data_IF_501669116450
#
_entry.id   IF_501669116450
#
_cell.length_a   1.000
_cell.length_b   1.000
_cell.length_c   1.000
_cell.angle_alpha   90.00
_cell.angle_beta   90.00
_cell.angle_gamma   90.00
#
_symmetry.space_group_name_H-M   'P 1'
#
loop_
_entity.id
_entity.type
_entity.pdbx_description
1 polymer ?
#
# COMPACT_ATOMS: atom_id res chain seq x y z
N UNK A 1 41.30 22.47 -3.00
CA UNK A 1 39.71 22.33 -1.91
C UNK A 1 38.52 22.84 -2.83
N UNK A 2 38.82 23.31 -3.60
CA UNK A 2 37.63 23.83 -4.59
C UNK A 2 36.77 22.77 -5.03
N UNK A 3 37.41 22.00 -6.16
CA UNK A 3 37.18 20.91 -6.82
C UNK A 3 36.48 19.52 -5.99
N UNK A 4 36.70 19.61 -4.56
CA UNK A 4 35.82 18.39 -4.04
C UNK A 4 34.78 19.43 -3.79
N UNK A 5 34.30 20.56 -3.06
CA UNK A 5 33.13 20.82 -2.87
C UNK A 5 32.21 20.85 -3.74
N UNK A 6 32.78 21.12 -5.19
CA UNK A 6 32.10 21.32 -6.23
C UNK A 6 31.41 19.89 -6.78
N UNK A 7 32.35 18.74 -7.06
CA UNK A 7 32.22 17.56 -7.09
C UNK A 7 31.23 16.89 -5.74
N UNK A 8 30.95 17.55 -4.79
CA UNK A 8 30.32 17.09 -3.57
C UNK A 8 28.69 17.74 -4.01
N UNK A 9 29.00 18.94 -4.84
CA UNK A 9 27.62 19.73 -4.61
C UNK A 9 26.96 19.04 -6.18
N UNK A 10 27.58 18.71 -7.34
CA UNK A 10 27.09 17.88 -8.01
C UNK A 10 26.76 16.64 -7.95
N UNK A 11 27.42 15.33 -7.41
CA UNK A 11 26.80 14.15 -6.56
C UNK A 11 25.49 14.25 -5.99
N UNK A 12 25.61 15.40 -4.86
CA UNK A 12 24.60 15.28 -4.08
C UNK A 12 23.35 16.20 -5.02
N UNK A 13 23.71 17.04 -6.40
CA UNK A 13 22.35 17.20 -7.25
C UNK A 13 21.87 15.97 -7.85
N UNK A 14 23.05 15.54 -8.25
CA UNK A 14 22.33 14.37 -9.26
C UNK A 14 22.24 13.19 -8.24
N UNK A 15 22.05 13.18 -7.22
CA UNK A 15 21.40 12.09 -5.72
C UNK A 15 20.03 12.63 -5.65
N UNK A 16 19.72 14.09 -5.46
CA UNK A 16 18.97 15.07 -5.35
C UNK A 16 17.83 14.36 -6.36
N UNK A 17 18.43 14.85 -8.01
CA UNK A 17 17.46 14.66 -8.64
C UNK A 17 16.75 13.28 -9.12
N UNK A 18 17.81 12.11 -8.67
CA UNK A 18 17.59 10.64 -8.97
C UNK A 18 16.95 10.74 -7.65
N UNK A 19 16.81 11.55 -6.58
CA UNK A 19 15.67 10.93 -5.10
C UNK A 19 14.59 11.21 -5.87
N UNK A 20 14.46 12.58 -6.50
CA UNK A 20 13.42 13.19 -6.44
C UNK A 20 12.70 12.45 -8.06
N UNK A 21 13.33 11.91 -8.74
CA UNK A 21 13.09 11.00 -9.81
C UNK A 21 12.60 9.72 -9.08
N UNK A 22 12.45 8.78 -7.71
CA UNK A 22 12.45 8.50 -7.33
C UNK A 22 11.15 8.20 -5.95
N UNK A 23 11.11 9.86 -5.95
CA UNK A 23 9.66 10.24 -4.94
C UNK A 23 8.53 10.48 -5.77
N UNK A 24 7.65 9.04 -6.05
CA UNK A 24 6.47 8.99 -6.69
C UNK A 24 5.37 10.14 -6.05
N UNK A 25 5.30 10.22 -4.81
CA UNK A 25 4.95 11.16 -4.42
C UNK A 25 4.27 12.55 -5.08
N UNK A 26 5.74 13.40 -5.81
CA UNK A 26 5.62 14.46 -6.38
C UNK A 26 4.98 14.60 -7.95
N UNK A 27 4.63 12.67 -8.19
CA UNK A 27 4.14 13.02 -9.75
C UNK A 27 2.81 12.19 -9.61
N UNK A 28 2.36 12.54 -8.66
CA UNK A 28 0.36 11.84 -8.49
C UNK A 28 -0.45 13.00 -9.56
N UNK A 29 -1.16 12.91 -10.50
CA UNK A 29 -2.65 13.49 -10.87
C UNK A 29 -3.41 13.39 -10.13
N UNK A 30 -3.86 13.84 -8.90
CA UNK A 30 -4.99 14.04 -7.91
C UNK A 30 -6.11 14.82 -9.07
N UNK A 31 -7.19 13.92 -9.25
CA UNK A 31 -8.36 14.22 -9.74
C UNK A 31 -9.02 15.54 -8.82
N UNK A 32 -8.78 16.69 -10.28
CA UNK A 32 -9.62 17.66 -9.44
C UNK A 32 -11.06 17.49 -8.99
N UNK A 33 -11.68 16.65 -9.50
CA UNK A 33 -12.89 16.50 -8.61
C UNK A 33 -12.85 16.15 -7.06
N UNK A 34 -11.76 15.53 -6.82
CA UNK A 34 -11.77 15.41 -5.12
C UNK A 34 -11.06 16.61 -4.69
N UNK A 35 -10.46 17.12 -5.55
CA UNK A 35 -10.16 19.09 -4.53
C UNK A 35 -11.17 19.72 -4.56
N UNK A 36 -11.54 19.48 -6.04
CA UNK A 36 -12.74 20.38 -5.15
C UNK A 36 -14.12 19.92 -4.41
N UNK A 37 -14.21 18.42 -4.72
CA UNK A 37 -15.34 18.38 -3.41
C UNK A 37 -14.75 18.10 -2.27
N UNK A 38 -13.29 18.07 -1.84
CA UNK A 38 -12.49 18.32 -0.09
C UNK A 38 -13.01 20.00 0.11
N UNK A 39 -12.49 20.51 -1.28
CA UNK A 39 -12.49 21.70 -0.88
C UNK A 39 -14.06 22.90 -0.21
N UNK A 40 -14.97 21.86 -0.91
CA UNK A 40 -16.36 22.42 -1.01
C UNK A 40 -16.85 21.39 0.48
N UNK A 41 -16.39 20.60 0.78
CA UNK A 41 -16.60 19.62 2.06
C UNK A 41 -15.93 20.73 3.22
N UNK A 42 -14.54 20.90 3.07
CA UNK A 42 -13.84 21.49 3.74
C UNK A 42 -15.03 22.97 4.20
N UNK A 43 -15.09 23.46 3.43
CA UNK A 43 -16.02 25.30 2.95
C UNK A 43 -17.63 24.94 4.31
N UNK A 44 -18.06 23.79 3.71
CA UNK A 44 -19.42 23.47 4.02
C UNK A 44 -19.90 22.44 5.22
N UNK A 45 -18.80 22.20 5.97
CA UNK A 45 -18.93 21.07 7.58
C UNK A 45 -18.39 21.83 7.97
N UNK A 46 -18.59 21.46 9.79
CA UNK A 46 -18.48 22.09 10.79
C UNK A 46 -16.72 21.61 11.52
N UNK A 47 -16.14 22.25 12.19
CA UNK A 47 -14.86 21.57 12.45
C UNK A 47 -15.14 20.72 13.20
N UNK A 48 -15.91 19.91 13.83
CA UNK A 48 -16.46 19.02 14.80
C UNK A 48 -16.95 17.56 14.08
N UNK A 49 -17.64 18.12 12.83
CA UNK A 49 -18.16 17.03 12.07
C UNK A 49 -16.60 16.36 11.49
N UNK A 50 -15.75 17.10 10.70
CA UNK A 50 -14.46 16.70 10.44
C UNK A 50 -13.83 16.29 11.16
N UNK A 51 -13.64 16.48 12.28
CA UNK A 51 -12.90 15.58 13.61
C UNK A 51 -13.25 14.23 13.85
N UNK A 52 -14.89 14.19 13.91
CA UNK A 52 -15.65 13.07 13.81
C UNK A 52 -15.08 11.90 12.85
N UNK A 53 -15.16 12.88 11.66
CA UNK A 53 -15.09 11.79 9.92
C UNK A 53 -13.93 11.03 10.43
N UNK A 54 -12.50 11.95 10.74
CA UNK A 54 -11.55 11.60 10.42
C UNK A 54 -11.00 10.57 11.35
N UNK A 55 -11.24 10.13 12.71
CA UNK A 55 -11.32 8.71 13.58
C UNK A 55 -12.30 7.63 12.96
N UNK A 56 -13.82 7.97 12.77
CA UNK A 56 -15.00 7.26 11.75
C UNK A 56 -14.37 6.23 11.08
N UNK A 57 -13.31 7.15 10.22
CA UNK A 57 -13.20 6.18 8.81
C UNK A 57 -12.20 5.14 9.03
N UNK A 58 -11.25 5.07 9.55
CA UNK A 58 -10.46 4.08 9.89
C UNK A 58 -11.07 3.24 11.51
N UNK A 59 -11.38 3.63 12.13
CA UNK A 59 -12.30 2.44 13.97
C UNK A 59 -12.79 1.26 13.59
N UNK A 60 -14.04 1.75 12.28
CA UNK A 60 -15.05 0.57 12.52
C UNK A 60 -13.66 -1.05 11.16
N UNK A 61 -12.80 -0.53 10.59
CA UNK A 61 -12.21 -1.60 10.10
C UNK A 61 -10.87 -1.56 11.57
N UNK A 62 -10.78 -1.14 12.25
CA UNK A 62 -9.26 -1.29 13.57
C UNK A 62 -10.25 -2.69 14.71
N UNK A 63 -11.45 -2.24 14.65
CA UNK A 63 -12.24 -2.68 16.02
C UNK A 63 -12.47 -4.12 14.84
N UNK A 64 -12.98 -3.94 14.02
CA UNK A 64 -13.53 -5.64 13.07
C UNK A 64 -11.92 -6.33 13.44
N UNK A 65 -10.66 -5.73 13.14
CA UNK A 65 -9.50 -6.71 13.03
C UNK A 65 -9.08 -6.95 14.25
N UNK A 66 -9.37 -5.93 15.86
CA UNK A 66 -9.38 -6.26 16.72
C UNK A 66 -10.40 -7.42 17.50
N UNK A 67 -11.35 -7.31 17.33
CA UNK A 67 -12.29 -8.35 17.56
C UNK A 67 -11.52 -9.64 16.97
N UNK A 68 -11.19 -9.64 16.11
CA UNK A 68 -10.68 -11.33 15.42
C UNK A 68 -9.08 -11.35 16.09
N UNK A 69 -8.53 -10.59 16.60
CA UNK A 69 -7.25 -10.33 17.47
C UNK A 69 -7.56 -10.69 18.69
N UNK A 70 -8.83 -10.82 19.14
CA UNK A 70 -9.39 -11.31 20.87
C UNK A 70 -9.71 -12.32 20.67
N UNK A 71 -9.79 -13.33 19.55
CA UNK A 71 -10.08 -14.74 19.73
C UNK A 71 -8.96 -15.18 20.25
N UNK A 72 -9.03 -15.74 21.60
CA UNK A 72 -7.92 -16.25 22.41
C UNK A 72 -7.27 -17.37 21.55
N UNK A 73 -5.53 -17.79 21.69
CA UNK A 73 -4.81 -18.46 20.94
C UNK A 73 -4.98 -19.97 22.24
N UNK A 74 -4.71 -20.73 21.91
CA UNK A 74 -4.51 -22.27 22.57
C UNK A 74 -3.20 -22.05 22.72
N UNK A 75 -2.32 -22.89 23.29
CA UNK A 75 -0.81 -23.82 23.39
C UNK A 75 -0.99 -24.22 21.99
N UNK A 76 -0.03 -24.17 21.76
CA UNK A 76 0.73 -25.13 20.33
C UNK A 76 1.11 -26.38 20.85
N UNK A 77 1.37 -26.25 21.94
CA UNK A 77 1.79 -27.86 22.80
C UNK A 77 0.86 -28.96 22.36
N UNK A 78 -0.30 -28.73 22.78
CA UNK A 78 -1.76 -29.25 22.64
C UNK A 78 -1.88 -30.11 20.95
N UNK A 79 -1.53 -29.61 20.32
CA UNK A 79 -1.34 -30.48 19.37
C UNK A 79 -2.73 -29.74 18.04
N UNK A 80 -2.55 -30.36 16.58
CA UNK A 80 -3.49 -30.02 15.79
C UNK A 80 -5.00 -29.85 16.19
N UNK A 81 -5.37 -30.68 17.08
CA UNK A 81 -6.85 -30.78 17.68
C UNK A 81 -7.44 -30.09 18.74
N UNK A 82 -6.37 -29.35 19.20
CA UNK A 82 -6.91 -28.16 20.29
C UNK A 82 -6.83 -26.82 19.65
N UNK A 83 -5.93 -26.90 18.17
CA UNK A 83 -6.01 -25.40 17.59
C UNK A 83 -6.86 -24.69 16.83
N UNK A 84 -8.22 -25.10 17.30
CA UNK A 84 -9.44 -24.68 16.48
C UNK A 84 -9.44 -23.48 16.40
N UNK A 85 -9.24 -22.92 17.36
CA UNK A 85 -9.45 -21.31 17.80
C UNK A 85 -8.55 -19.79 16.46
N UNK A 86 -7.28 -20.74 16.46
CA UNK A 86 -6.15 -20.13 15.83
C UNK A 86 -6.46 -20.27 13.94
N UNK A 87 -7.50 -21.42 13.71
CA UNK A 87 -7.97 -21.65 12.76
C UNK A 87 -9.37 -21.12 11.95
N UNK A 88 -9.91 -20.71 13.00
CA UNK A 88 -11.44 -20.22 13.24
C UNK A 88 -11.06 -18.57 13.37
N UNK A 89 -9.66 -18.02 14.01
CA UNK A 89 -9.02 -16.89 13.73
C UNK A 89 -8.35 -16.28 12.23
N UNK A 90 -7.53 -17.40 11.92
CA UNK A 90 -6.95 -17.45 10.67
C UNK A 90 -8.10 -17.27 9.52
N UNK A 91 -9.18 -18.56 9.63
CA UNK A 91 -10.46 -18.10 8.56
C UNK A 91 -10.66 -16.86 8.38
N UNK A 92 -11.07 -16.01 9.47
CA UNK A 92 -11.87 -15.18 9.70
C UNK A 92 -11.33 -13.85 9.04
N UNK A 93 -9.79 -13.66 9.65
CA UNK A 93 -8.69 -12.68 8.68
C UNK A 93 -8.95 -12.69 7.58
N UNK A 94 -8.72 -14.25 7.11
CA UNK A 94 -8.62 -14.76 5.66
C UNK A 94 -9.96 -14.14 4.90
N UNK A 95 -10.75 -14.64 5.25
CA UNK A 95 -12.09 -13.55 4.50
C UNK A 95 -12.49 -12.46 4.81
N UNK A 96 -11.92 -11.79 5.64
CA UNK A 96 -11.99 -10.32 5.74
C UNK A 96 -10.63 -9.51 4.40
N UNK A 97 -9.73 -9.94 4.83
CA UNK A 97 -9.27 -9.45 3.70
C UNK A 97 -8.95 -9.80 2.74
N UNK A 98 -9.52 -11.15 1.78
CA UNK A 98 -10.17 -11.32 0.49
C UNK A 98 -11.33 -10.69 0.08
N UNK A 99 -12.44 -10.19 0.92
CA UNK A 99 -13.50 -9.14 0.69
C UNK A 99 -12.72 -8.31 0.37
N UNK A 100 -12.08 -7.80 1.26
CA UNK A 100 -11.62 -5.98 1.35
C UNK A 100 -10.97 -6.45 -0.40
N UNK A 101 -10.14 -6.83 -0.54
CA UNK A 101 -9.25 -7.16 -1.62
C UNK A 101 -10.59 -7.47 -2.76
N UNK A 102 -11.45 -7.92 -3.18
CA UNK A 102 -12.38 -8.03 -4.04
C UNK A 102 -13.63 -7.47 -4.53
N UNK A 103 -13.21 -6.63 -3.12
CA UNK A 103 -14.10 -5.08 -3.00
C UNK A 103 -13.96 -3.68 -3.59
N UNK A 104 -11.95 -3.93 -3.22
CA UNK A 104 -10.78 -3.05 -4.17
C UNK A 104 -11.31 -3.18 -5.76
N UNK A 105 -11.08 -4.07 -6.00
CA UNK A 105 -11.15 -4.59 -7.53
C UNK A 105 -12.26 -3.82 -8.06
N UNK A 106 -13.75 -4.26 -7.44
CA UNK A 106 -14.67 -4.16 -8.26
C UNK A 106 -15.34 -2.61 -8.08
N UNK A 107 -14.65 -1.79 -7.14
CA UNK A 107 -14.51 -0.27 -6.70
C UNK A 107 -13.72 0.25 -7.73
N UNK A 108 -12.52 -0.31 -8.17
CA UNK A 108 -11.30 0.23 -9.32
C UNK A 108 -11.49 -0.14 -10.75
N UNK A 109 -12.55 -1.50 -11.21
CA UNK A 109 -12.83 -1.64 -12.36
C UNK A 109 -14.25 -1.01 -12.84
N UNK A 110 -14.77 -0.39 -13.65
CA UNK A 110 -15.61 0.24 -14.17
C UNK A 110 -16.29 -1.31 -15.11
N UNK A 111 -14.93 -1.54 -15.32
CA UNK A 111 -15.51 -2.47 -16.63
C UNK A 111 -16.07 -3.85 -16.53
N UNK A 112 -15.69 -4.37 -14.53
CA UNK A 112 -15.64 -5.83 -13.83
C UNK A 112 -17.13 -5.15 -13.21
N UNK A 113 -18.63 -5.56 -13.87
CA UNK A 113 -20.08 -5.27 -13.40
C UNK A 113 -19.63 -6.22 -12.02
N UNK A 114 -18.89 -6.25 -11.06
CA UNK A 114 -19.16 -7.56 -10.13
C UNK A 114 -20.46 -6.91 -9.55
N UNK A 115 -21.29 -7.90 -9.20
CA UNK A 115 -22.35 -7.65 -7.54
C UNK A 115 -21.99 -7.87 -6.31
N UNK A 116 -22.37 -7.32 -5.93
CA UNK A 116 -21.75 -6.81 -4.05
C UNK A 116 -21.71 -8.29 -3.72
N UNK A 117 -23.04 -8.80 -3.68
CA UNK A 117 -23.47 -10.40 -3.11
C UNK A 117 -22.17 -11.34 -4.07
N UNK A 118 -21.70 -11.04 -5.52
CA UNK A 118 -20.54 -11.48 -5.96
C UNK A 118 -19.08 -11.59 -5.10
N UNK A 119 -18.57 -10.79 -4.57
CA UNK A 119 -17.75 -10.70 -3.97
C UNK A 119 -17.61 -11.79 -2.39
N UNK A 120 -18.74 -12.18 -1.82
CA UNK A 120 -18.76 -12.79 -0.67
C UNK A 120 -18.41 -14.63 -1.41
N UNK A 121 -19.37 -14.24 -2.70
CA UNK A 121 -19.50 -15.70 -3.24
C UNK A 121 -17.72 -16.35 -3.82
N UNK A 122 -16.81 -15.26 -3.99
CA UNK A 122 -15.47 -15.37 -4.00
C UNK A 122 -14.13 -15.31 -2.76
N UNK A 123 -14.97 -14.44 -2.00
CA UNK A 123 -14.34 -14.30 -0.38
C UNK A 123 -14.41 -15.90 0.07
N UNK A 124 -15.72 -16.03 0.81
CA UNK A 124 -15.65 -16.92 1.61
C UNK A 124 -15.32 -18.54 1.23
N UNK A 125 -15.57 -18.94 0.14
CA UNK A 125 -14.34 -20.77 -0.58
C UNK A 125 -13.20 -20.07 -0.91
N UNK A 126 -12.71 -19.12 -0.78
CA UNK A 126 -11.64 -18.99 -0.90
C UNK A 126 -10.57 -18.92 0.18
N UNK A 127 -11.31 -18.61 1.07
CA UNK A 127 -11.01 -18.38 2.94
C UNK A 127 -11.11 -19.87 3.24
N UNK A 128 -12.20 -20.41 3.13
CA UNK A 128 -12.43 -21.74 3.38
C UNK A 128 -11.26 -22.87 2.83
N UNK A 129 -11.01 -22.45 1.38
CA UNK A 129 -10.30 -23.97 1.16
C UNK A 129 -8.98 -23.47 1.53
N UNK A 130 -8.14 -22.20 1.34
CA UNK A 130 -6.86 -21.82 1.82
C UNK A 130 -6.75 -22.45 2.89
N UNK A 131 -7.29 -22.11 4.14
CA UNK A 131 -7.62 -22.78 5.12
C UNK A 131 -7.46 -23.86 5.88
N UNK A 132 -8.12 -24.81 5.11
CA UNK A 132 -9.01 -26.13 5.22
C UNK A 132 -7.46 -26.65 4.25
N UNK A 133 -6.89 -26.25 3.36
CA UNK A 133 -5.41 -26.67 2.73
C UNK A 133 -4.54 -26.76 4.11
N UNK A 134 -4.07 -25.36 4.94
CA UNK A 134 -3.33 -25.29 5.81
C UNK A 134 -3.70 -26.21 6.89
N UNK A 135 -4.68 -26.76 7.30
CA UNK A 135 -5.08 -27.36 8.49
C UNK A 135 -4.49 -28.96 7.70
N UNK A 136 -4.82 -29.13 6.47
CA UNK A 136 -4.06 -30.95 5.81
C UNK A 136 -2.89 -31.22 5.79
N UNK A 137 -2.08 -29.86 5.31
CA UNK A 137 -0.40 -29.96 5.28
C UNK A 137 -0.23 -30.03 7.08
N UNK A 138 -0.73 -29.05 7.88
CA UNK A 138 -0.69 -29.56 9.30
C UNK A 138 -0.87 -30.89 9.69
N UNK A 139 -1.77 -31.29 9.42
CA UNK A 139 -1.54 -32.69 9.80
C UNK A 139 -1.02 -33.63 8.96
N UNK A 140 -0.39 -33.32 7.50
CA UNK A 140 0.34 -34.25 6.80
C UNK A 140 1.68 -33.85 6.76
N UNK A 141 2.04 -32.90 6.91
CA UNK A 141 3.49 -32.96 7.13
C UNK A 141 4.36 -32.40 8.79
N UNK A 142 3.79 -31.47 8.89
CA UNK A 142 4.15 -31.21 10.51
C UNK A 142 3.44 -30.31 11.34
N UNK A 143 3.18 -30.15 12.42
CA UNK A 143 2.37 -29.22 13.50
C UNK A 143 3.58 -28.47 14.51
N UNK A 144 3.59 -27.45 14.52
CA UNK A 144 2.71 -26.33 14.10
C UNK A 144 3.87 -26.43 11.95
N UNK A 145 2.94 -25.99 11.61
CA UNK A 145 3.84 -25.55 10.02
C UNK A 145 4.48 -24.02 10.06
N UNK A 146 5.43 -24.23 9.66
CA UNK A 146 6.31 -23.38 9.80
C UNK A 146 6.03 -22.69 8.16
N UNK A 147 6.20 -21.17 8.51
CA UNK A 147 5.63 -20.33 7.68
C UNK A 147 4.36 -19.87 7.15
N UNK A 148 3.22 -21.02 7.68
CA UNK A 148 2.01 -20.79 7.00
C UNK A 148 1.48 -19.98 6.66
N UNK A 149 1.92 -18.60 6.94
CA UNK A 149 1.10 -17.38 5.98
C UNK A 149 1.69 -17.22 4.67
N UNK A 150 3.01 -17.46 4.62
CA UNK A 150 4.30 -17.14 2.84
C UNK A 150 3.31 -18.28 2.25
N UNK A 151 3.48 -19.89 2.84
CA UNK A 151 3.13 -21.02 2.37
C UNK A 151 1.75 -20.90 1.72
N UNK A 152 1.07 -20.34 2.46
CA UNK A 152 -0.85 -20.36 2.03
C UNK A 152 -1.15 -18.83 1.11
N UNK A 153 -0.22 -17.92 0.83
CA UNK A 153 -0.40 -17.20 -0.29
C UNK A 153 -0.57 -17.25 -1.43
N UNK A 154 0.50 -18.98 -1.76
CA UNK A 154 0.56 -19.09 -3.24
C UNK A 154 -1.26 -19.59 -3.34
N UNK A 155 -1.41 -20.45 -2.63
CA UNK A 155 -2.77 -21.25 -2.77
C UNK A 155 -3.52 -20.25 -3.14
N UNK A 156 -4.06 -19.03 -1.83
CA UNK A 156 -4.60 -18.13 -1.47
C UNK A 156 -5.09 -17.12 -2.65
N UNK A 157 -3.66 -16.68 -3.58
CA UNK A 157 -3.85 -16.11 -5.01
C UNK A 157 -4.53 -16.99 -5.95
N UNK A 158 -4.48 -18.56 -5.74
CA UNK A 158 -4.80 -19.15 -7.21
C UNK A 158 -6.15 -19.51 -6.50
N UNK A 159 -6.68 -19.96 -5.50
CA UNK A 159 -8.40 -20.10 -5.60
C UNK A 159 -8.83 -18.57 -5.34
N UNK A 160 -8.07 -17.27 -5.02
CA UNK A 160 -8.94 -16.27 -5.34
C UNK A 160 -9.11 -16.10 -7.09
N UNK A 161 -8.06 -15.94 -7.60
CA UNK A 161 -8.20 -15.72 -8.88
C UNK A 161 -9.35 -17.04 -9.88
N UNK A 162 -9.50 -18.29 -9.05
CA UNK A 162 -10.24 -19.47 -9.64
C UNK A 162 -11.33 -19.00 -8.96
N UNK A 163 -12.36 -18.42 -8.36
CA UNK A 163 -13.25 -18.20 -8.10
C UNK A 163 -13.99 -16.93 -8.92
N UNK A 164 -12.93 -15.91 -8.61
CA UNK A 164 -13.10 -14.96 -9.63
C UNK A 164 -13.35 -15.21 -11.19
N UNK A 165 -12.51 -16.12 -11.81
CA UNK A 165 -12.72 -16.49 -13.18
C UNK A 165 -14.60 -17.26 -13.53
N UNK A 166 -14.71 -18.21 -12.27
CA UNK A 166 -15.64 -18.99 -12.29
C UNK A 166 -17.30 -17.69 -11.93
N UNK A 167 -17.07 -17.00 -11.23
CA UNK A 167 -18.10 -15.67 -11.00
C UNK A 167 -17.86 -14.62 -12.17
N UNK A 168 -16.94 -14.04 -12.80
CA UNK A 168 -17.11 -13.15 -13.77
C UNK A 168 -16.36 -13.66 -15.39
N UNK A 169 -16.26 -15.20 -15.29
CA UNK A 169 -15.58 -16.07 -16.85
C UNK A 169 -16.35 -15.43 -17.63
N UNK A 170 -17.67 -15.31 -18.12
CA UNK A 170 -18.56 -14.83 -19.02
C UNK A 170 -18.20 -13.10 -19.15
N UNK A 171 -18.09 -12.37 -18.69
CA UNK A 171 -17.40 -11.19 -18.67
C UNK A 171 -16.07 -10.98 -19.23
N UNK A 172 -15.63 -11.85 -18.68
CA UNK A 172 -13.91 -11.59 -19.03
C UNK A 172 -13.44 -12.42 -20.35
N UNK A 173 -14.61 -13.28 -20.82
CA UNK A 173 -14.16 -13.58 -22.18
C UNK A 173 -14.81 -12.31 -22.92
N UNK A 174 -15.84 -12.08 -22.93
CA UNK A 174 -16.44 -10.79 -23.89
C UNK A 174 -15.79 -9.40 -23.78
N UNK A 175 -15.05 -9.25 -22.64
CA UNK A 175 -14.68 -7.97 -22.52
C UNK A 175 -13.15 -7.65 -22.27
N UNK A 176 -12.40 -7.19 -22.98
CA UNK A 176 -10.49 -7.50 -22.76
C UNK A 176 -10.35 -6.83 -21.98
N UNK A 177 -11.09 -5.55 -22.07
CA UNK A 177 -10.96 -4.50 -21.09
C UNK A 177 -10.80 -5.12 -19.54
N UNK A 178 -12.13 -6.11 -19.79
CA UNK A 178 -11.73 -6.46 -18.00
C UNK A 178 -10.72 -7.38 -17.67
N UNK A 179 -10.23 -8.08 -18.69
CA UNK A 179 -9.07 -9.15 -18.72
C UNK A 179 -7.93 -7.85 -18.26
N UNK A 180 -7.38 -7.32 -18.70
CA UNK A 180 -6.94 -6.17 -18.24
C UNK A 180 -6.64 -5.38 -16.41
N UNK A 181 -7.92 -5.39 -16.14
CA UNK A 181 -8.27 -5.14 -14.83
C UNK A 181 -7.87 -6.42 -13.73
N UNK A 182 -8.58 -7.39 -14.18
CA UNK A 182 -7.89 -8.43 -13.41
C UNK A 182 -6.47 -8.65 -13.67
N UNK A 183 -5.80 -8.50 -14.51
CA UNK A 183 -4.77 -9.10 -14.52
C UNK A 183 -3.64 -7.74 -14.13
N UNK A 184 -4.26 -6.73 -13.88
CA UNK A 184 -3.81 -5.32 -13.44
C UNK A 184 -3.71 -5.89 -11.28
N UNK A 185 -4.88 -6.43 -11.53
CA UNK A 185 -5.55 -6.72 -9.92
C UNK A 185 -4.06 -7.85 -9.18
N UNK A 186 -4.27 -8.50 -10.21
CA UNK A 186 -3.32 -9.87 -9.61
C UNK A 186 -2.03 -9.35 -9.35
N UNK A 187 -1.38 -8.72 -10.51
CA UNK A 187 -0.19 -8.16 -9.78
C UNK A 187 -0.09 -7.05 -8.47
N UNK A 188 -0.91 -6.56 -8.45
CA UNK A 188 -0.75 -5.72 -7.19
C UNK A 188 -1.21 -6.48 -6.08
N UNK A 189 -2.00 -7.89 -6.22
CA UNK A 189 -1.43 -8.58 -5.35
C UNK A 189 -0.83 -9.39 -4.95
N UNK A 190 0.40 -9.54 -6.05
CA UNK A 190 1.35 -10.19 -5.99
C UNK A 190 2.25 -9.05 -5.59
N UNK A 191 2.75 -7.98 -6.00
CA UNK A 191 3.70 -7.74 -5.05
C UNK A 191 3.16 -7.19 -3.25
N UNK A 192 2.24 -7.13 -3.25
CA UNK A 192 1.63 -7.37 -1.67
C UNK A 192 2.22 -8.51 -1.25
N UNK A 193 2.00 -9.70 -1.68
CA UNK A 193 2.77 -11.17 -0.80
C UNK A 193 4.45 -10.87 -1.15
N UNK A 194 5.04 -10.90 -2.58
CA UNK A 194 6.34 -10.31 -1.95
C UNK A 194 6.67 -9.47 -1.34
N UNK A 195 5.91 -8.32 -0.71
CA UNK A 195 6.24 -7.67 0.68
C UNK A 195 5.70 -8.43 1.75
N UNK A 196 5.10 -8.85 1.91
CA UNK A 196 5.04 -10.17 3.15
C UNK A 196 5.88 -10.77 3.25
N UNK A 197 6.13 -11.61 2.45
CA UNK A 197 7.71 -12.88 1.92
C UNK A 197 8.81 -12.04 2.42
N UNK A 198 9.01 -11.12 1.93
CA UNK A 198 10.26 -10.08 2.30
C UNK A 198 10.28 -9.87 3.98
N UNK A 199 9.63 -9.86 4.70
CA UNK A 199 9.67 -9.64 5.87
C UNK A 199 10.56 -10.75 7.35
N UNK A 200 9.74 -12.15 7.00
CA UNK A 200 9.95 -13.00 7.55
C UNK A 200 11.87 -13.33 7.34
N UNK A 201 12.19 -13.24 5.54
CA UNK A 201 13.33 -13.29 5.44
C UNK A 201 14.06 -12.42 5.97
N UNK A 202 13.75 -10.99 5.87
CA UNK A 202 14.51 -10.02 6.35
C UNK A 202 15.05 -10.30 8.23
N UNK A 203 13.56 -10.06 8.82
CA UNK A 203 13.81 -10.61 10.03
C UNK A 203 14.72 -11.90 10.51
N UNK A 204 14.66 -12.79 9.50
CA UNK A 204 15.70 -14.13 10.21
C UNK A 204 17.12 -13.66 9.47
N UNK A 205 17.47 -12.99 8.73
CA UNK A 205 18.45 -12.48 8.57
C UNK A 205 19.44 -11.55 9.78
N UNK A 206 18.35 -10.36 9.92
CA UNK A 206 18.42 -10.10 11.09
C UNK A 206 19.14 -10.68 12.06
N UNK A 207 18.06 -11.20 13.02
CA UNK A 207 18.52 -12.30 13.68
C UNK A 207 19.87 -12.99 13.92
N UNK A 208 20.30 -13.87 12.99
CA UNK A 208 21.58 -14.40 12.71
C UNK A 208 22.84 -13.47 12.74
N UNK A 209 22.43 -11.83 12.23
CA UNK A 209 23.85 -11.17 12.32
C UNK A 209 24.05 -10.39 13.52
N UNK A 210 26.02 -10.56 13.26
CA UNK A 210 26.10 -10.55 14.42
C UNK A 210 25.92 -8.35 15.10
N UNK A 211 25.89 -8.18 16.41
CA UNK A 211 24.99 -7.10 17.14
C UNK A 211 25.93 -5.43 15.91
N UNK A 212 26.93 -5.41 15.82
CA UNK A 212 27.48 -4.82 15.14
C UNK A 212 27.36 -4.21 13.56
N UNK A 213 26.69 -5.16 13.05
CA UNK A 213 26.21 -5.20 11.99
C UNK A 213 24.61 -4.75 11.54
N UNK A 214 24.05 -5.50 12.15
CA UNK A 214 22.83 -5.30 12.84
C UNK A 214 22.12 -3.99 12.09
N UNK A 215 22.77 -2.48 12.38
CA UNK A 215 21.84 -1.62 12.20
C UNK A 215 22.36 -0.76 10.62
N UNK A 216 23.53 -1.69 10.07
CA UNK A 216 24.11 -1.41 8.74
C UNK A 216 23.25 -2.29 7.92
N UNK A 217 22.58 -3.78 8.28
CA UNK A 217 21.52 -4.24 7.88
C UNK A 217 20.36 -3.25 7.67
N UNK A 218 20.18 -2.84 8.76
CA UNK A 218 18.39 -1.70 9.16
C UNK A 218 18.38 -0.98 8.33
N UNK A 219 19.35 -0.21 7.16
CA UNK A 219 19.68 0.82 6.32
C UNK A 219 18.88 0.08 5.06
N UNK A 220 18.73 -1.37 5.26
CA UNK A 220 18.09 -1.78 3.80
C UNK A 220 16.49 -1.75 3.90
N UNK A 221 15.72 -1.42 4.79
CA UNK A 221 14.39 -1.15 5.26
C UNK A 221 14.11 0.05 4.47
N UNK A 222 14.81 1.19 5.10
CA UNK A 222 14.45 2.39 3.60
C UNK A 222 14.47 2.20 2.36
N UNK A 223 15.58 1.82 2.15
CA UNK A 223 15.98 1.15 0.52
C UNK A 223 14.79 0.71 -0.09
N UNK A 224 14.36 -0.75 1.00
CA UNK A 224 12.87 -1.58 -0.06
C UNK A 224 11.82 -0.88 0.11
N UNK A 225 11.50 0.25 1.27
CA UNK A 225 10.38 1.02 1.29
C UNK A 225 10.35 1.59 -0.40
N UNK A 226 11.47 2.60 -0.57
CA UNK A 226 11.53 3.20 -2.04
C UNK A 226 11.60 2.16 -3.38
N UNK A 227 12.21 1.62 -2.80
CA UNK A 227 11.55 0.24 -4.22
C UNK A 227 10.72 -0.12 -4.16
N UNK A 228 9.92 -0.15 -3.10
CA UNK A 228 8.15 -0.69 -3.20
C UNK A 228 7.35 -0.11 -3.85
N UNK A 229 7.55 1.38 -3.34
CA UNK A 229 6.95 2.72 -3.81
C UNK A 229 7.06 2.82 -5.27
N UNK A 230 8.18 2.56 -5.54
CA UNK A 230 8.58 2.68 -7.13
C UNK A 230 7.70 1.41 -8.46
N UNK A 231 8.35 0.24 -7.17
CA UNK A 231 7.11 -1.09 -8.06
C UNK A 231 5.54 -0.51 -7.86
N UNK A 232 5.33 -0.54 -7.05
CA UNK A 232 3.90 -0.28 -7.13
C UNK A 232 3.05 1.16 -8.14
N UNK A 233 4.12 2.06 -8.02
CA UNK A 233 3.83 3.34 -8.38
C UNK A 233 3.62 3.09 -10.26
N UNK A 234 4.39 2.18 -10.53
CA UNK A 234 4.43 1.41 -11.87
C UNK A 234 3.38 0.62 -12.25
N UNK A 235 3.05 -0.14 -11.55
CA UNK A 235 1.94 -1.16 -11.37
C UNK A 235 0.42 -0.13 -11.26
N UNK A 236 0.50 0.87 -11.00
CA UNK A 236 -0.74 1.87 -10.75
C UNK A 236 -0.89 2.92 -12.10
N UNK A 237 0.59 2.83 -12.78
CA UNK A 237 0.50 3.80 -13.93
C UNK A 237 -1.09 3.60 -14.57
N UNK A 238 -1.75 4.92 -15.08
CA UNK A 238 -2.94 5.52 -15.41
C UNK A 238 -3.91 5.08 -14.50
N UNK A 239 -3.76 4.86 -13.75
CA UNK A 239 -4.61 4.87 -12.40
C UNK A 239 -4.51 5.67 -11.33
N UNK A 240 -4.54 7.04 -11.74
CA UNK A 240 -4.06 8.02 -10.62
C UNK A 240 -5.00 8.40 -9.46
N UNK A 241 -6.26 7.91 -9.44
CA UNK A 241 -7.04 8.33 -8.31
C UNK A 241 -6.76 7.17 -6.81
N UNK A 242 -6.26 6.12 -7.51
CA UNK A 242 -6.28 4.77 -6.52
C UNK A 242 -4.56 4.63 -5.77
N UNK A 243 -3.49 5.46 -7.06
CA UNK A 243 -2.18 5.14 -6.77
C UNK A 243 -1.91 5.97 -5.52
N UNK A 244 -2.09 6.87 -4.58
CA UNK A 244 -1.86 7.81 -3.44
C UNK A 244 -2.75 6.82 -2.32
N UNK A 245 -3.92 6.15 -2.33
CA UNK A 245 -4.08 5.51 -1.65
C UNK A 245 -3.50 3.89 -1.21
N UNK A 246 -3.17 3.28 -2.39
CA UNK A 246 -3.00 1.88 -2.52
C UNK A 246 -1.06 1.64 -1.71
N UNK A 247 -0.56 3.08 -2.51
CA UNK A 247 0.95 3.40 -2.04
C UNK A 247 1.25 3.55 -0.79
N UNK A 248 0.33 4.93 -0.08
CA UNK A 248 0.40 5.12 1.47
C UNK A 248 0.05 3.93 2.49
N UNK A 249 -0.98 3.49 1.96
CA UNK A 249 -1.74 2.16 2.66
C UNK A 249 -1.58 1.29 3.25
N UNK A 250 -0.10 0.22 1.71
CA UNK A 250 0.36 -0.57 1.77
C UNK A 250 1.91 -0.13 1.71
N UNK A 251 2.31 0.67 1.91
CA UNK A 251 3.64 0.68 1.86
C UNK A 251 4.36 1.72 3.22
N UNK A 252 3.46 2.62 3.66
CA UNK A 252 3.81 3.59 4.66
C UNK A 252 3.40 2.31 5.84
N UNK A 253 2.06 1.73 5.82
CA UNK A 253 2.17 1.00 7.18
C UNK A 253 2.55 -0.04 7.63
N UNK A 254 2.59 -0.89 6.64
CA UNK A 254 4.00 -1.59 6.54
C UNK A 254 4.94 -1.65 6.72
N UNK A 255 5.70 -0.61 6.50
CA UNK A 255 6.85 -0.37 6.54
C UNK A 255 6.90 0.34 8.18
N UNK A 256 6.14 0.79 8.58
CA UNK A 256 6.20 1.62 10.12
C UNK A 256 6.05 0.40 11.10
N UNK A 257 4.63 -0.67 10.85
CA UNK A 257 4.78 -1.99 11.43
C UNK A 257 6.19 -2.72 11.60
N UNK A 258 6.75 -3.02 10.33
CA UNK A 258 8.14 -3.56 10.19
C UNK A 258 9.20 -2.68 11.21
N UNK A 259 9.12 -1.83 10.89
CA UNK A 259 9.97 -0.76 11.83
C UNK A 259 9.89 -1.30 13.25
N UNK A 260 8.71 -0.92 13.72
CA UNK A 260 7.88 -1.35 15.62
C UNK A 260 8.37 -2.78 15.38
N UNK A 261 8.32 -3.46 14.79
CA UNK A 261 8.33 -5.17 15.10
C UNK A 261 9.93 -5.16 14.95
N UNK A 262 10.95 -4.56 14.43
CA UNK A 262 12.20 -4.54 14.57
C UNK A 262 12.67 -4.22 15.58
N UNK A 263 12.01 -3.07 16.50
CA UNK A 263 12.14 -2.33 17.30
C UNK A 263 12.12 -2.89 18.87
N UNK A 264 11.08 -3.76 18.62
CA UNK A 264 10.31 -4.22 19.48
C UNK A 264 11.02 -5.66 19.97
N UNK A 265 12.00 -6.42 18.97
CA UNK A 265 12.77 -7.57 18.76
C UNK A 265 14.50 -7.33 19.08
N UNK A 266 14.64 -6.06 19.07
CA UNK A 266 16.12 -5.61 18.93
C UNK A 266 15.91 -4.92 19.96
N UNK A 267 16.47 -5.57 21.31
CA UNK A 267 16.58 -4.81 22.66
C UNK A 267 17.63 -4.28 22.57
N UNK A 268 18.19 -3.43 21.60
CA UNK A 268 19.24 -2.22 21.74
C UNK A 268 18.70 -0.95 21.01
N UNK A 269 18.99 0.12 22.21
CA UNK A 269 18.47 1.23 21.93
C UNK A 269 19.10 2.04 20.90
N UNK A 270 20.12 1.43 20.41
CA UNK A 270 21.13 2.16 18.82
C UNK A 270 20.04 2.30 17.88
N UNK A 271 19.77 0.64 17.08
CA UNK A 271 18.77 0.33 16.23
C UNK A 271 17.59 1.17 16.16
N UNK A 272 17.07 1.65 17.15
CA UNK A 272 15.59 2.10 17.49
C UNK A 272 16.58 3.64 17.24
N UNK A 273 17.20 4.01 18.04
CA UNK A 273 17.73 5.63 17.41
C UNK A 273 17.83 5.84 16.44
N UNK A 274 18.49 4.68 15.72
CA UNK A 274 18.90 4.75 14.29
C UNK A 274 18.15 5.14 13.29
N UNK A 275 17.27 4.43 13.22
CA UNK A 275 15.50 4.23 12.37
C UNK A 275 14.71 5.20 12.26
N UNK A 276 14.46 5.95 13.60
CA UNK A 276 14.21 7.35 13.80
C UNK A 276 15.02 7.84 13.56
N UNK A 277 16.19 8.87 13.27
CA UNK A 277 17.09 9.62 12.94
C UNK A 277 16.32 9.32 11.25
N UNK A 278 16.81 8.06 11.06
CA UNK A 278 16.57 8.21 9.48
C UNK A 278 15.63 8.63 8.65
N UNK A 279 14.15 7.79 9.40
CA UNK A 279 13.09 8.38 9.43
C UNK A 279 12.78 9.92 9.51
N UNK A 280 13.17 10.77 10.08
CA UNK A 280 13.28 12.46 10.21
C UNK A 280 14.09 12.78 9.47
N UNK A 281 15.55 12.48 8.70
CA UNK A 281 15.61 12.60 7.57
C UNK A 281 14.85 12.87 6.75
N UNK A 282 14.63 11.49 6.37
CA UNK A 282 13.93 11.40 4.92
C UNK A 282 12.39 12.60 5.12
N UNK A 283 11.63 12.70 6.57
CA UNK A 283 11.07 13.76 6.17
C UNK A 283 11.31 15.22 6.24
N UNK A 284 12.60 15.02 6.80
CA UNK A 284 13.05 16.73 6.55
C UNK A 284 13.62 16.95 5.06
N UNK A 285 14.09 15.92 4.47
CA UNK A 285 13.99 16.30 2.88
C UNK A 285 13.19 15.93 2.18
N UNK A 286 11.66 15.23 2.14
CA UNK A 286 10.59 15.54 1.30
C UNK A 286 10.57 16.44 1.48
N UNK A 287 10.58 17.29 3.21
CA UNK A 287 9.69 19.10 3.32
C UNK A 287 10.27 19.84 2.50
N UNK A 288 11.81 19.70 2.33
CA UNK A 288 12.52 20.41 1.91
C UNK A 288 12.72 20.74 0.18
N UNK A 289 12.19 19.32 -0.21
CA UNK A 289 12.14 19.57 -1.89
C UNK A 289 10.80 19.73 -2.24
N UNK A 290 9.70 19.54 -1.23
CA UNK A 290 8.14 20.41 -1.36
C UNK A 290 8.12 21.67 -1.62
N UNK A 291 9.05 22.16 -0.25
CA UNK A 291 9.36 23.33 -0.22
C UNK A 291 9.73 23.91 -1.22
N UNK A 292 11.31 23.41 -2.26
CA UNK A 292 11.97 23.77 -3.73
C UNK A 292 11.00 23.75 -4.18
N UNK A 293 9.72 22.73 -4.59
CA UNK A 293 8.28 22.71 -5.49
C UNK A 293 7.87 24.07 -5.43
N UNK A 294 7.15 24.49 -4.29
CA UNK A 294 6.40 25.52 -4.06
C UNK A 294 6.88 26.44 -4.11
N UNK A 295 8.27 26.41 -4.04
CA UNK A 295 9.26 27.67 -4.73
C UNK A 295 9.21 28.36 -5.85
N UNK A 296 9.38 27.03 -6.88
CA UNK A 296 9.49 26.65 -8.37
C UNK A 296 8.48 27.57 -8.79
N UNK A 297 7.07 26.99 -8.61
CA UNK A 297 5.70 27.27 -8.54
C UNK A 297 5.38 28.94 -8.67
N UNK A 298 6.09 29.28 -7.19
CA UNK A 298 5.78 30.70 -6.93
C UNK A 298 6.66 31.29 -7.93
N UNK A 299 8.01 30.98 -8.18
CA UNK A 299 8.89 32.20 -9.40
C UNK A 299 7.82 31.91 -10.87
N UNK A 300 7.61 30.90 -11.10
CA UNK A 300 6.93 30.80 -12.24
C UNK A 300 5.62 32.07 -12.17
N UNK A 301 4.25 31.70 -10.99
CA UNK A 301 3.59 32.24 -10.58
C UNK A 301 4.22 33.74 -11.05
N UNK A 302 5.01 34.13 -10.20
CA UNK A 302 5.76 35.96 -10.47
C UNK A 302 6.09 36.19 -11.64
N UNK A 303 7.08 34.70 -12.51
CA UNK A 303 6.53 35.89 -14.06
C UNK A 303 5.82 35.70 -14.61
N UNK A 304 4.43 35.13 -14.42
CA UNK A 304 3.12 34.90 -15.27
C UNK A 304 2.71 36.30 -14.55
N UNK A 305 2.78 36.78 -13.47
CA UNK A 305 1.75 37.84 -13.00
C UNK A 305 0.76 37.65 -12.22
N UNK A 306 0.57 36.24 -12.09
CA UNK A 306 -0.87 35.62 -11.39
C UNK A 306 -0.95 35.84 -10.01
N UNK A 307 -1.99 36.59 -9.46
CA UNK A 307 -2.38 36.72 -7.89
C UNK A 307 -2.64 35.15 -7.26
N UNK A 308 -2.27 34.79 -6.31
CA UNK A 308 -2.37 33.23 -5.71
C UNK A 308 -4.02 32.56 -5.92
N UNK A 309 -5.21 33.49 -5.84
CA UNK A 309 -6.59 33.24 -6.15
C UNK A 309 -6.93 33.17 -7.62
N UNK A 310 -5.83 33.94 -8.68
CA UNK A 310 -5.99 33.89 -10.22
C UNK A 310 -5.76 32.13 -10.71
N UNK A 311 -4.28 31.71 -10.04
CA UNK A 311 -3.86 30.36 -10.32
C UNK A 311 -4.67 29.25 -10.11
N UNK A 312 -5.34 28.89 -9.02
CA UNK A 312 -6.63 27.92 -8.69
C UNK A 312 -7.66 28.10 -10.07
N UNK A 313 -7.78 29.20 -9.98
CA UNK A 313 -8.94 29.41 -11.26
C UNK A 313 -8.44 29.03 -12.91
N UNK A 314 -6.91 29.49 -13.07
CA UNK A 314 -6.19 29.47 -13.85
C UNK A 314 -6.02 27.57 -14.10
N UNK A 315 -5.28 27.51 -13.68
CA UNK A 315 -5.26 25.61 -13.33
C UNK A 315 -6.61 24.87 -13.37
N UNK A 316 -7.80 25.37 -12.75
CA UNK A 316 -8.88 24.82 -13.22
C UNK A 316 -9.18 25.16 -14.41
N UNK A 317 -9.46 26.26 -14.85
CA UNK A 317 -9.36 26.05 -16.05
C UNK A 317 -8.68 25.65 -17.49
N UNK A 318 -7.65 25.89 -17.58
CA UNK A 318 -6.66 25.07 -18.29
C UNK A 318 -6.24 23.68 -18.38
N UNK A 319 -6.99 22.96 -17.12
CA UNK A 319 -7.16 21.45 -16.88
C UNK A 319 -8.49 21.13 -17.43
N UNK A 320 -9.76 21.72 -17.24
CA UNK A 320 -10.98 21.95 -18.40
C UNK A 320 -10.62 21.77 -19.36
N UNK A 321 -9.98 22.65 -20.13
CA UNK A 321 -9.60 22.90 -21.53
C UNK A 321 -9.14 21.46 -22.09
N UNK A 322 -7.80 20.88 -21.14
CA UNK A 322 -7.56 19.37 -21.54
C UNK A 322 -8.52 18.79 -21.59
N UNK A 323 -8.99 18.33 -20.50
CA UNK A 323 -10.67 17.60 -20.66
C UNK A 323 -11.23 17.73 -21.75
N UNK A 324 -11.27 18.98 -22.78
CA UNK A 324 -12.64 18.91 -23.64
C UNK A 324 -11.29 18.22 -24.53
N UNK A 325 -10.13 18.40 -25.01
CA UNK A 325 -8.90 17.71 -26.23
C UNK A 325 -9.21 16.58 -26.34
N UNK A 326 -9.04 15.30 -25.26
CA UNK A 326 -9.08 14.18 -24.74
C UNK A 326 -10.49 13.66 -24.91
N UNK A 327 -11.56 13.77 -24.51
CA UNK A 327 -12.84 13.57 -24.56
C UNK A 327 -13.03 13.58 -26.43
N UNK A 328 -12.76 14.39 -27.03
CA UNK A 328 -12.69 14.67 -28.29
C UNK A 328 -11.71 13.66 -29.05
N UNK A 329 -11.08 13.33 -28.73
CA UNK A 329 -9.84 12.42 -29.20
C UNK A 329 -11.24 10.69 -28.93
N UNK A 330 -11.57 10.60 -28.06
CA UNK A 330 -12.37 9.39 -27.43
C UNK A 330 -13.99 9.46 -28.14
N UNK A 331 -14.05 10.15 -28.83
CA UNK A 331 -15.55 10.06 -29.62
C UNK A 331 -14.64 10.08 -30.98
#
# INVERSE_FOLDING_TARGET
MVGIHEWMRRSVARILLRWEALQVELHGHYLIERFTALTEYSRSTSFWRALVVLPLTPLPSLMLVALIDAIPLEDIDKGVAHSGTLWVRSTLACFVYTHCATELIRLSSPNLKLHPAAAFGISIPSAVLTNGLAVALSMLVCYPLPFVTALMSFPWLGFTIFFLLRVCGVQLRTNPKAVKDVVWFAKVCGAQVTIVMFYPVFNTIFTNLPPTYQPVFALLVPVFKVVQRNVLNRLLSGRDDMKPQILVLNVEIFNSLFISTCVQNAQSMGISATLIVVDLLQTVLSLLDLHRMMNDVKKIMDKLKLENNALIRTAERVLEGRRFTENKQRR
#
